data_IF_173219921867
#
_entry.id   IF_173219921867
#
_cell.length_a   1.000
_cell.length_b   1.000
_cell.length_c   1.000
_cell.angle_alpha   90.00
_cell.angle_beta   90.00
_cell.angle_gamma   90.00
#
_symmetry.space_group_name_H-M   'P 1'
#
loop_
_entity.id
_entity.type
_entity.pdbx_description
1 polymer ?
#
# COMPACT_ATOMS: atom_id res chain seq x y z
N UNK A 1 149.54 -120.20 87.76
CA UNK A 1 148.09 -120.77 87.79
C UNK A 1 147.52 -119.31 88.69
N UNK A 2 148.26 -118.50 88.92
CA UNK A 2 147.20 -117.23 89.85
C UNK A 2 146.64 -116.05 88.39
N UNK A 3 147.78 -116.17 87.43
CA UNK A 3 147.18 -115.62 86.70
C UNK A 3 146.06 -115.66 85.53
N UNK A 4 145.97 -116.62 85.54
CA UNK A 4 145.02 -117.70 84.56
C UNK A 4 143.33 -117.34 85.33
N UNK A 5 143.15 -117.48 86.67
CA UNK A 5 142.47 -116.96 87.56
C UNK A 5 141.93 -115.91 87.85
N UNK A 6 142.86 -114.78 87.27
CA UNK A 6 142.59 -113.16 87.14
C UNK A 6 141.91 -113.26 86.15
N UNK A 7 142.56 -113.49 84.59
CA UNK A 7 141.74 -113.65 83.21
C UNK A 7 140.42 -114.11 83.39
N UNK A 8 140.15 -115.46 83.89
CA UNK A 8 138.45 -116.28 83.37
C UNK A 8 137.80 -115.40 84.65
N UNK A 9 138.31 -114.80 85.60
CA UNK A 9 137.51 -113.53 87.06
C UNK A 9 137.29 -112.15 85.89
N UNK A 10 137.94 -111.66 85.08
CA UNK A 10 138.07 -110.66 84.30
C UNK A 10 137.13 -110.80 83.14
N UNK A 11 137.41 -111.97 82.42
CA UNK A 11 136.25 -112.89 81.27
C UNK A 11 135.29 -113.37 82.10
N UNK A 12 134.81 -113.90 83.35
CA UNK A 12 133.26 -113.53 83.35
C UNK A 12 132.48 -112.61 83.52
N UNK A 13 133.37 -111.54 84.24
CA UNK A 13 132.70 -110.35 84.53
C UNK A 13 132.60 -109.43 83.05
N UNK A 14 133.46 -109.93 82.16
CA UNK A 14 133.00 -108.85 81.09
C UNK A 14 131.55 -109.70 80.27
N UNK A 15 131.77 -111.03 80.38
CA UNK A 15 130.46 -112.22 80.17
C UNK A 15 128.98 -111.42 80.86
N UNK A 16 129.06 -111.31 81.76
CA UNK A 16 128.61 -110.57 82.69
C UNK A 16 127.60 -109.28 81.89
N UNK A 17 128.85 -108.57 81.68
CA UNK A 17 128.39 -107.21 81.00
C UNK A 17 127.78 -107.41 79.67
N UNK A 18 128.01 -108.30 79.57
CA UNK A 18 127.87 -108.49 77.75
C UNK A 18 126.54 -109.14 78.24
N UNK A 19 126.10 -109.82 78.89
CA UNK A 19 124.53 -110.57 79.04
C UNK A 19 123.63 -109.38 79.75
N UNK A 20 124.03 -108.30 80.36
CA UNK A 20 123.48 -107.19 81.09
C UNK A 20 123.42 -106.29 79.19
N UNK A 21 124.20 -106.02 78.94
CA UNK A 21 124.10 -105.23 77.69
C UNK A 21 122.74 -106.32 77.22
N UNK A 22 122.79 -107.11 76.66
CA UNK A 22 122.09 -108.28 75.91
C UNK A 22 120.50 -108.27 76.20
N UNK A 23 120.39 -108.13 78.18
CA UNK A 23 119.16 -107.98 78.76
C UNK A 23 118.65 -106.51 78.30
N UNK A 24 119.61 -105.09 78.45
CA UNK A 24 119.25 -104.31 78.29
C UNK A 24 118.83 -103.73 76.69
N UNK A 25 119.24 -104.85 75.72
CA UNK A 25 119.37 -104.32 73.87
C UNK A 25 117.77 -105.11 74.02
N UNK A 26 117.50 -106.19 74.33
CA UNK A 26 116.28 -107.25 74.44
C UNK A 26 115.21 -105.91 74.86
N UNK A 27 115.35 -105.78 76.46
CA UNK A 27 114.31 -104.90 76.62
C UNK A 27 113.94 -103.55 76.10
N UNK A 28 114.84 -102.47 75.33
CA UNK A 28 115.08 -101.91 74.40
C UNK A 28 114.20 -102.21 72.78
N UNK A 29 114.54 -103.41 72.15
CA UNK A 29 113.81 -104.14 71.16
C UNK A 29 112.51 -104.47 71.62
N UNK A 30 111.84 -104.92 72.29
CA UNK A 30 110.61 -105.15 73.10
C UNK A 30 110.10 -103.34 73.41
N UNK A 31 110.22 -102.54 73.49
CA UNK A 31 110.18 -100.95 73.75
C UNK A 31 110.27 -100.77 72.45
N UNK A 32 111.03 -100.63 71.29
CA UNK A 32 111.07 -100.56 70.12
C UNK A 32 109.85 -101.03 69.27
N UNK A 33 109.74 -102.75 69.73
CA UNK A 33 108.40 -103.31 69.27
C UNK A 33 107.22 -102.87 69.55
N UNK A 34 107.09 -102.37 70.87
CA UNK A 34 105.67 -101.60 71.19
C UNK A 34 105.44 -99.86 70.89
N UNK A 35 106.53 -99.30 70.72
CA UNK A 35 106.30 -97.98 70.11
C UNK A 35 106.13 -98.22 68.79
N UNK A 36 106.14 -99.01 67.91
CA UNK A 36 106.17 -99.73 66.29
C UNK A 36 104.87 -100.09 65.77
N UNK A 37 104.21 -100.74 66.99
CA UNK A 37 102.99 -101.49 67.49
C UNK A 37 101.79 -99.85 67.84
N UNK A 38 102.38 -99.40 68.37
CA UNK A 38 101.87 -98.29 68.70
C UNK A 38 101.65 -96.84 67.69
N UNK A 39 102.48 -96.78 66.37
CA UNK A 39 102.93 -96.08 65.61
C UNK A 39 101.68 -96.62 64.52
N UNK A 40 101.87 -97.89 64.26
CA UNK A 40 100.90 -98.59 63.39
C UNK A 40 99.41 -98.49 63.64
N UNK A 41 98.90 -98.32 64.88
CA UNK A 41 97.47 -98.11 65.19
C UNK A 41 97.30 -97.02 65.11
N UNK A 42 98.30 -96.06 65.68
CA UNK A 42 98.05 -94.18 64.98
C UNK A 42 98.11 -93.93 63.58
N UNK A 43 99.07 -94.75 62.76
CA UNK A 43 98.87 -94.48 61.26
C UNK A 43 97.48 -95.30 60.72
N UNK A 44 96.94 -96.39 61.26
CA UNK A 44 95.79 -96.77 60.82
C UNK A 44 94.46 -95.74 61.24
N UNK A 45 94.29 -95.19 62.53
CA UNK A 45 93.58 -94.55 62.76
C UNK A 45 93.47 -93.42 62.13
N UNK A 46 94.92 -92.84 61.73
CA UNK A 46 95.07 -91.73 61.11
C UNK A 46 94.36 -91.92 59.23
N UNK A 47 94.65 -92.73 58.51
CA UNK A 47 94.00 -93.69 57.23
C UNK A 47 92.48 -93.32 57.27
N UNK A 48 92.26 -94.10 58.57
CA UNK A 48 90.55 -94.15 58.90
C UNK A 48 89.89 -92.42 58.98
N UNK A 49 91.04 -91.68 59.58
CA UNK A 49 90.23 -90.38 59.65
C UNK A 49 90.21 -89.87 58.07
N UNK A 50 91.25 -89.63 57.67
CA UNK A 50 91.56 -89.58 56.10
C UNK A 50 90.63 -89.82 55.05
N UNK A 51 89.96 -91.17 55.33
CA UNK A 51 88.81 -91.70 54.24
C UNK A 51 87.75 -91.30 54.38
N UNK A 52 87.76 -90.78 56.18
CA UNK A 52 86.05 -90.30 56.51
C UNK A 52 86.46 -88.51 56.12
N UNK A 53 87.23 -88.17 55.89
CA UNK A 53 87.40 -86.27 55.37
C UNK A 53 87.20 -86.64 53.90
N UNK A 54 87.65 -87.19 53.30
CA UNK A 54 87.42 -87.55 51.91
C UNK A 54 85.98 -87.60 51.56
N UNK A 55 85.51 -88.65 52.42
CA UNK A 55 83.98 -88.91 52.03
C UNK A 55 82.62 -87.66 52.56
N UNK A 56 83.67 -86.82 53.55
CA UNK A 56 82.74 -85.33 53.76
C UNK A 56 82.98 -84.70 52.77
N UNK A 57 84.17 -84.29 52.23
CA UNK A 57 84.77 -83.87 51.25
C UNK A 57 83.72 -83.89 49.84
N UNK A 58 83.90 -84.94 49.43
CA UNK A 58 82.65 -85.71 48.29
C UNK A 58 81.33 -85.08 48.35
N UNK A 59 80.74 -85.21 49.83
CA UNK A 59 79.32 -85.00 50.41
C UNK A 59 79.40 -83.02 50.11
N UNK A 60 80.38 -82.55 50.52
CA UNK A 60 80.39 -81.20 50.38
C UNK A 60 80.26 -80.45 49.24
N UNK A 61 81.51 -80.95 48.25
CA UNK A 61 81.09 -80.81 46.49
C UNK A 61 80.10 -81.54 45.75
N UNK A 62 79.31 -82.03 46.30
CA UNK A 62 77.68 -82.73 45.69
C UNK A 62 77.25 -81.41 46.34
N UNK A 63 77.09 -81.22 47.63
CA UNK A 63 75.96 -79.91 48.20
C UNK A 63 76.17 -78.42 47.64
N UNK A 64 77.70 -78.18 47.18
CA UNK A 64 78.02 -77.46 46.69
C UNK A 64 77.38 -77.36 45.29
N UNK A 65 77.84 -78.42 44.43
CA UNK A 65 77.30 -78.78 42.99
C UNK A 65 76.05 -78.31 43.08
N UNK A 66 74.96 -78.95 44.08
CA UNK A 66 73.47 -78.83 44.22
C UNK A 66 72.95 -77.24 44.13
N UNK A 67 73.79 -76.60 45.14
CA UNK A 67 73.59 -75.25 45.28
C UNK A 67 73.77 -74.10 44.51
N UNK A 68 75.00 -74.19 43.33
CA UNK A 68 75.82 -74.16 42.51
C UNK A 68 74.43 -74.21 41.23
N UNK A 69 73.74 -75.24 40.84
CA UNK A 69 72.37 -75.71 39.92
C UNK A 69 71.29 -74.80 40.51
N UNK A 70 70.90 -74.91 42.29
CA UNK A 70 69.76 -74.07 42.61
C UNK A 70 70.02 -72.15 42.33
N UNK A 71 71.07 -71.73 42.54
CA UNK A 71 71.64 -70.32 42.39
C UNK A 71 71.38 -70.03 40.56
N UNK A 72 71.71 -70.86 39.72
CA UNK A 72 71.59 -70.39 38.38
C UNK A 72 70.10 -69.99 38.30
N UNK A 73 69.56 -71.37 38.35
CA UNK A 73 68.27 -71.58 38.05
C UNK A 73 67.42 -70.21 38.98
N UNK A 74 67.75 -69.88 39.93
CA UNK A 74 67.13 -68.81 40.52
C UNK A 74 67.54 -67.48 39.67
N UNK A 75 68.79 -67.01 39.11
CA UNK A 75 68.88 -66.18 38.69
C UNK A 75 68.32 -66.00 37.09
N UNK A 76 68.03 -67.40 36.46
CA UNK A 76 66.80 -67.28 35.14
C UNK A 76 65.89 -66.97 35.68
N UNK A 77 65.13 -67.75 36.99
CA UNK A 77 63.93 -66.87 37.34
C UNK A 77 63.73 -65.16 37.21
N UNK A 78 64.95 -64.81 37.92
CA UNK A 78 65.09 -63.21 38.34
C UNK A 78 65.17 -62.68 36.74
N UNK A 79 65.29 -63.08 36.06
CA UNK A 79 65.71 -62.37 34.87
C UNK A 79 64.48 -62.83 34.20
N UNK A 80 63.76 -63.51 33.92
CA UNK A 80 62.27 -63.66 33.58
C UNK A 80 61.41 -62.69 34.08
N UNK A 81 61.40 -62.56 35.61
CA UNK A 81 60.88 -61.78 36.60
C UNK A 81 60.74 -59.94 35.86
N UNK A 82 62.29 -59.78 35.85
CA UNK A 82 62.61 -58.77 35.51
C UNK A 82 62.00 -57.93 33.88
N UNK A 83 62.21 -59.14 32.77
CA UNK A 83 61.33 -59.23 31.81
C UNK A 83 60.42 -58.57 31.67
N UNK A 84 59.19 -60.20 32.07
CA UNK A 84 57.86 -59.58 32.57
C UNK A 84 57.35 -58.02 33.20
N UNK A 85 58.28 -57.56 34.36
CA UNK A 85 58.15 -56.05 34.88
C UNK A 85 58.09 -55.32 34.08
N UNK A 86 59.25 -55.31 32.50
CA UNK A 86 59.75 -54.72 31.88
C UNK A 86 58.05 -54.02 31.22
N UNK A 87 57.83 -55.38 30.70
CA UNK A 87 56.70 -55.68 29.56
C UNK A 87 55.67 -54.75 30.27
N UNK A 88 55.36 -55.04 32.03
CA UNK A 88 53.93 -54.97 31.90
C UNK A 88 54.19 -53.38 32.35
N UNK A 89 55.07 -52.64 32.72
CA UNK A 89 55.15 -51.29 32.66
C UNK A 89 55.38 -50.52 31.69
N UNK A 90 55.73 -51.22 30.46
CA UNK A 90 55.04 -50.71 28.54
C UNK A 90 53.59 -50.54 28.60
N UNK A 91 53.55 -51.67 29.07
CA UNK A 91 51.75 -51.98 29.26
C UNK A 91 51.01 -51.04 29.65
N UNK A 92 51.66 -50.69 31.31
CA UNK A 92 50.75 -49.69 31.80
C UNK A 92 51.05 -48.31 31.33
N UNK A 93 52.50 -47.54 30.89
CA UNK A 93 52.62 -46.51 30.47
C UNK A 93 51.44 -46.34 28.95
N UNK A 94 51.52 -47.49 28.23
CA UNK A 94 50.44 -47.29 26.80
C UNK A 94 49.18 -46.90 27.42
N UNK A 95 48.44 -47.82 28.46
CA UNK A 95 47.32 -47.71 28.97
C UNK A 95 47.25 -46.08 29.58
N UNK A 96 47.96 -45.17 29.90
CA UNK A 96 48.12 -44.24 30.63
C UNK A 96 47.93 -42.74 29.64
N UNK A 97 48.71 -43.58 28.31
CA UNK A 97 48.68 -43.04 27.46
C UNK A 97 47.33 -42.64 26.91
N UNK A 98 46.47 -44.02 26.51
CA UNK A 98 45.48 -44.56 26.38
C UNK A 98 44.14 -43.30 26.92
N UNK A 99 44.17 -43.44 28.31
CA UNK A 99 43.43 -42.56 29.33
C UNK A 99 43.42 -41.32 29.13
N UNK A 100 44.34 -40.53 28.97
CA UNK A 100 45.02 -39.33 28.84
C UNK A 100 44.36 -38.77 27.00
N UNK A 101 44.20 -40.07 26.05
CA UNK A 101 43.71 -39.44 25.02
C UNK A 101 42.11 -39.54 24.95
N UNK A 102 41.65 -39.96 25.62
CA UNK A 102 40.04 -40.55 26.54
C UNK A 102 39.72 -39.51 27.18
N UNK A 103 40.18 -38.86 28.31
CA UNK A 103 39.98 -37.69 29.00
C UNK A 103 39.75 -36.59 27.93
N UNK A 104 40.99 -36.18 27.04
CA UNK A 104 41.14 -35.14 26.16
C UNK A 104 39.50 -35.38 24.90
N UNK A 105 39.35 -36.49 24.46
CA UNK A 105 37.99 -36.36 23.70
C UNK A 105 36.88 -36.01 24.38
N UNK A 106 36.77 -36.47 25.57
CA UNK A 106 36.00 -36.70 26.55
C UNK A 106 35.26 -34.40 26.75
N UNK A 107 36.57 -34.15 27.22
CA UNK A 107 36.86 -32.58 27.01
C UNK A 107 35.99 -31.59 26.08
N UNK A 108 37.13 -32.52 24.96
CA UNK A 108 36.44 -31.93 23.96
C UNK A 108 34.29 -31.90 23.49
N UNK A 109 34.52 -33.27 23.61
CA UNK A 109 32.84 -33.36 23.54
C UNK A 109 31.89 -32.69 24.54
N UNK A 110 32.12 -32.51 25.41
CA UNK A 110 31.62 -31.95 26.43
C UNK A 110 31.59 -30.06 26.01
N UNK A 111 32.55 -30.07 25.32
CA UNK A 111 32.44 -28.46 25.49
C UNK A 111 31.64 -28.23 23.82
N UNK A 112 31.74 -29.38 22.85
CA UNK A 112 30.80 -29.58 21.45
C UNK A 112 29.55 -29.53 22.47
N UNK A 113 29.22 -30.28 23.23
CA UNK A 113 27.90 -30.25 23.81
C UNK A 113 27.40 -29.02 24.79
N UNK A 114 27.83 -28.66 25.29
CA UNK A 114 27.77 -27.13 25.70
C UNK A 114 27.63 -25.86 24.63
N UNK A 115 28.41 -25.79 23.94
CA UNK A 115 28.21 -25.17 22.41
C UNK A 115 26.86 -25.21 21.36
N UNK A 116 26.36 -26.75 21.70
CA UNK A 116 25.18 -27.38 20.89
C UNK A 116 24.17 -26.83 21.54
N UNK A 117 23.98 -26.75 23.32
CA UNK A 117 22.90 -26.32 24.29
C UNK A 117 22.95 -24.64 24.28
N UNK A 118 23.97 -24.47 24.16
CA UNK A 118 23.72 -22.72 23.78
C UNK A 118 22.89 -22.31 22.19
N UNK A 119 23.06 -23.11 21.34
CA UNK A 119 22.65 -22.54 20.08
C UNK A 119 21.09 -23.40 20.41
N UNK A 120 20.97 -24.25 20.67
CA UNK A 120 19.54 -24.45 21.06
C UNK A 120 18.52 -23.60 21.67
N UNK A 121 19.41 -22.96 22.84
CA UNK A 121 18.75 -22.07 23.64
C UNK A 121 18.18 -20.60 22.88
N UNK A 122 19.45 -20.04 21.76
CA UNK A 122 19.22 -19.22 20.96
C UNK A 122 18.24 -19.58 20.04
N UNK A 123 18.00 -20.56 19.16
CA UNK A 123 17.05 -20.92 18.40
C UNK A 123 15.18 -20.61 19.26
N UNK A 124 15.61 -21.13 20.56
CA UNK A 124 14.75 -21.54 21.43
C UNK A 124 13.49 -20.21 21.48
N UNK A 125 14.88 -18.48 22.11
CA UNK A 125 14.57 -17.39 21.91
C UNK A 125 13.94 -16.72 20.16
N UNK A 126 14.69 -17.52 19.28
CA UNK A 126 14.26 -16.65 18.06
C UNK A 126 13.25 -17.52 17.88
N UNK A 127 12.67 -18.60 17.87
CA UNK A 127 11.16 -19.04 17.93
C UNK A 127 10.25 -18.37 18.38
N UNK A 128 10.40 -17.84 19.83
CA UNK A 128 9.68 -17.30 20.71
C UNK A 128 9.68 -15.49 20.19
N UNK A 129 10.77 -14.92 19.86
CA UNK A 129 10.22 -13.76 18.74
C UNK A 129 9.45 -14.38 17.79
N UNK A 130 9.61 -14.83 16.85
CA UNK A 130 9.10 -14.95 15.33
C UNK A 130 7.38 -15.27 15.72
N UNK A 131 7.20 -16.11 16.65
CA UNK A 131 6.02 -16.25 17.24
C UNK A 131 5.12 -14.87 17.80
N UNK A 132 5.89 -14.02 18.68
CA UNK A 132 5.55 -12.47 18.75
C UNK A 132 5.19 -11.90 17.66
N UNK A 133 6.33 -11.60 16.47
CA UNK A 133 6.13 -11.02 15.78
C UNK A 133 4.94 -11.47 14.50
N UNK A 134 4.28 -12.68 14.71
CA UNK A 134 3.26 -13.19 13.80
C UNK A 134 2.25 -12.52 14.39
N UNK A 135 1.77 -13.22 16.04
CA UNK A 135 0.85 -12.10 16.08
C UNK A 135 0.38 -10.82 16.07
N UNK A 136 1.75 -10.14 16.15
CA UNK A 136 1.24 -8.63 16.17
C UNK A 136 1.00 -8.43 14.63
N UNK A 137 1.18 -9.27 13.83
CA UNK A 137 0.91 -8.95 11.95
C UNK A 137 -0.65 -9.21 12.11
N UNK A 138 -0.64 -10.46 12.69
CA UNK A 138 -2.20 -11.04 13.17
C UNK A 138 -3.20 -9.79 13.17
N UNK A 139 -2.86 -8.91 14.64
CA UNK A 139 -3.52 -8.13 15.15
C UNK A 139 -3.32 -6.98 14.28
N UNK A 140 -2.56 -6.78 12.94
CA UNK A 140 -2.43 -5.35 12.10
C UNK A 140 -3.38 -5.82 11.03
N UNK A 141 -3.33 -7.16 10.79
CA UNK A 141 -4.25 -7.70 9.85
C UNK A 141 -5.87 -6.95 10.16
N UNK A 142 -6.05 -7.56 11.18
CA UNK A 142 -7.47 -7.89 11.32
C UNK A 142 -7.68 -6.29 12.00
N UNK A 143 -6.93 -5.35 12.29
CA UNK A 143 -7.49 -3.71 12.55
C UNK A 143 -7.68 -3.82 11.27
N UNK A 144 -7.02 -3.96 9.78
CA UNK A 144 -6.98 -3.27 8.66
C UNK A 144 -8.32 -3.87 7.89
N UNK A 145 -8.28 -5.48 7.99
CA UNK A 145 -10.09 -5.54 7.84
C UNK A 145 -11.01 -5.01 8.54
N UNK A 146 -11.01 -4.29 9.66
CA UNK A 146 -12.23 -3.38 10.06
C UNK A 146 -12.02 -2.38 9.91
N UNK A 147 -10.96 -0.92 9.01
CA UNK A 147 -10.86 -0.35 8.61
C UNK A 147 -11.46 -0.19 7.09
N UNK A 148 -11.05 -1.72 6.41
CA UNK A 148 -11.49 -1.87 5.09
C UNK A 148 -12.89 -2.32 4.98
N UNK A 149 -13.33 -2.87 6.32
CA UNK A 149 -15.26 -2.77 6.32
C UNK A 149 -15.80 -1.52 6.57
N UNK A 150 -15.45 -0.95 7.25
CA UNK A 150 -15.85 1.05 7.73
C UNK A 150 -15.60 1.61 6.32
N UNK A 151 -14.49 1.51 5.36
CA UNK A 151 -14.09 2.56 4.15
C UNK A 151 -15.56 1.66 3.61
N UNK A 152 -15.59 0.44 3.29
CA UNK A 152 -16.98 -0.14 2.36
C UNK A 152 -18.32 0.45 2.92
N UNK A 153 -18.70 0.59 4.41
CA UNK A 153 -19.93 1.45 4.60
C UNK A 153 -20.05 2.78 4.26
N UNK A 154 -18.85 3.23 4.68
CA UNK A 154 -18.65 4.56 3.83
C UNK A 154 -19.13 5.37 2.22
N UNK A 155 -18.37 4.35 1.56
CA UNK A 155 -18.78 4.33 -0.11
C UNK A 155 -19.90 3.62 -0.40
N UNK A 156 -20.41 2.81 0.70
CA UNK A 156 -21.69 2.63 0.45
C UNK A 156 -22.99 3.73 0.92
N UNK A 157 -22.95 4.85 1.53
CA UNK A 157 -23.53 5.75 2.55
C UNK A 157 -23.28 6.69 1.46
N UNK A 158 -22.06 7.16 0.18
CA UNK A 158 -21.52 8.27 -0.04
C UNK A 158 -22.48 8.03 -1.69
N UNK A 159 -22.63 6.75 -1.81
CA UNK A 159 -23.18 6.54 -2.93
C UNK A 159 -24.70 6.89 -3.03
N UNK A 160 -25.48 6.17 -1.75
CA UNK A 160 -26.86 6.74 -1.39
C UNK A 160 -27.60 8.02 -1.45
N UNK A 161 -25.91 9.22 -1.23
CA UNK A 161 -26.23 10.39 -0.91
C UNK A 161 -26.22 10.65 -2.22
N UNK A 162 -25.47 10.51 -3.13
CA UNK A 162 -25.07 10.65 -4.22
C UNK A 162 -26.61 10.48 -5.02
N UNK A 163 -26.92 9.60 -5.09
CA UNK A 163 -28.18 9.36 -5.96
C UNK A 163 -29.51 10.17 -5.56
N UNK A 164 -29.78 10.09 -4.18
CA UNK A 164 -30.34 11.21 -3.61
C UNK A 164 -29.90 12.30 -4.21
N UNK A 165 -29.03 12.92 -4.23
CA UNK A 165 -28.68 14.35 -4.87
C UNK A 165 -29.01 14.45 -6.18
N UNK A 166 -28.78 13.33 -6.96
CA UNK A 166 -29.17 13.38 -8.25
C UNK A 166 -30.57 13.85 -8.65
N UNK A 167 -31.75 12.70 -7.71
CA UNK A 167 -33.05 12.78 -7.60
C UNK A 167 -33.54 14.20 -7.64
N UNK A 168 -33.13 15.28 -6.31
CA UNK A 168 -33.17 16.38 -6.27
C UNK A 168 -32.91 17.25 -7.21
N UNK A 169 -31.41 17.29 -7.73
CA UNK A 169 -31.52 18.31 -9.51
C UNK A 169 -32.51 17.55 -10.10
N UNK A 170 -32.53 16.36 -10.31
CA UNK A 170 -33.84 16.08 -11.87
C UNK A 170 -35.46 16.82 -11.32
N UNK A 171 -35.61 16.59 -9.73
CA UNK A 171 -37.16 17.38 -9.36
C UNK A 171 -36.54 18.94 -9.83
N UNK A 172 -35.70 19.80 -9.40
CA UNK A 172 -35.08 20.98 -9.37
C UNK A 172 -35.15 21.34 -10.93
N UNK A 173 -34.93 20.28 -11.64
CA UNK A 173 -34.75 20.92 -13.16
C UNK A 173 -35.95 21.35 -14.17
N UNK A 174 -37.02 19.69 -13.54
CA UNK A 174 -38.56 20.02 -13.96
C UNK A 174 -39.11 21.32 -13.31
N UNK A 175 -38.68 21.75 -12.14
CA UNK A 175 -39.28 22.82 -11.61
C UNK A 175 -39.08 23.76 -12.24
N UNK A 176 -38.14 24.14 -12.47
CA UNK A 176 -37.67 25.38 -13.37
C UNK A 176 -37.92 25.38 -14.95
N UNK A 177 -37.67 24.11 -15.42
CA UNK A 177 -38.80 24.01 -16.90
C UNK A 177 -39.80 25.10 -17.11
N UNK A 178 -41.03 24.26 -15.53
CA UNK A 178 -42.19 24.65 -15.71
C UNK A 178 -42.64 26.13 -15.25
N UNK A 179 -41.10 26.68 -14.47
CA UNK A 179 -41.56 27.93 -14.33
C UNK A 179 -41.19 28.77 -15.27
N UNK A 180 -40.06 28.62 -16.23
CA UNK A 180 -40.28 28.93 -17.13
C UNK A 180 -40.79 29.04 -18.63
N UNK A 181 -41.90 27.86 -18.52
CA UNK A 181 -42.82 27.71 -19.35
C UNK A 181 -44.47 28.65 -18.97
N UNK A 182 -43.63 29.17 -17.26
CA UNK A 182 -45.23 29.44 -17.06
C UNK A 182 -44.74 31.18 -16.69
N UNK A 183 -43.63 31.80 -17.05
CA UNK A 183 -42.79 33.11 -17.17
C UNK A 183 -43.10 33.48 -18.54
N UNK A 184 -43.13 32.49 -19.40
CA UNK A 184 -43.38 32.87 -21.15
C UNK A 184 -44.82 32.71 -21.53
N UNK A 185 -45.41 32.39 -20.78
CA UNK A 185 -46.87 32.52 -20.88
C UNK A 185 -47.39 34.15 -20.54
N UNK A 186 -46.73 33.86 -19.13
CA UNK A 186 -47.07 35.94 -18.63
C UNK A 186 -46.37 36.60 -19.49
N UNK A 187 -45.33 36.89 -19.92
CA UNK A 187 -44.75 37.60 -20.64
C UNK A 187 -45.91 37.32 -22.08
N UNK A 188 -46.55 36.64 -22.48
CA UNK A 188 -47.43 36.88 -23.91
C UNK A 188 -48.69 37.31 -23.08
N UNK A 189 -49.35 37.09 -22.07
CA UNK A 189 -50.27 37.52 -21.63
C UNK A 189 -50.30 39.49 -21.55
N UNK A 190 -49.19 39.49 -20.97
CA UNK A 190 -48.76 40.99 -20.38
C UNK A 190 -48.38 41.86 -21.51
N UNK A 191 -48.23 41.23 -22.81
CA UNK A 191 -47.88 41.55 -24.14
C UNK A 191 -49.00 41.93 -24.45
N UNK A 192 -50.44 41.18 -24.67
CA UNK A 192 -51.58 41.29 -25.28
C UNK A 192 -52.29 42.26 -24.44
N UNK A 193 -52.56 42.31 -22.81
CA UNK A 193 -53.13 43.46 -22.48
C UNK A 193 -52.10 44.80 -22.69
N UNK A 194 -51.14 45.00 -22.86
CA UNK A 194 -50.76 46.03 -23.68
C UNK A 194 -51.03 46.58 -24.54
N UNK A 195 -51.43 45.43 -25.32
CA UNK A 195 -52.23 46.00 -26.70
C UNK A 195 -53.83 46.29 -26.55
N UNK A 196 -54.32 45.69 -25.65
CA UNK A 196 -56.00 46.00 -25.54
C UNK A 196 -55.60 47.42 -24.70
N UNK A 197 -54.99 47.90 -23.82
CA UNK A 197 -54.48 49.13 -23.25
C UNK A 197 -54.11 50.48 -23.97
N UNK A 198 -53.47 50.13 -25.05
CA UNK A 198 -52.98 50.89 -26.23
C UNK A 198 -54.39 51.28 -27.20
N UNK A 199 -54.97 50.46 -27.61
CA UNK A 199 -56.04 50.34 -28.53
C UNK A 199 -57.28 51.11 -27.83
N UNK A 200 -57.85 50.69 -26.35
CA UNK A 200 -58.53 51.56 -25.85
C UNK A 200 -57.94 53.13 -25.32
N UNK A 201 -56.39 53.59 -25.24
CA UNK A 201 -56.15 55.01 -25.07
C UNK A 201 -56.07 55.68 -26.48
N UNK A 202 -56.14 55.37 -27.55
CA UNK A 202 -56.05 55.49 -28.58
C UNK A 202 -57.66 55.80 -29.24
N UNK A 203 -58.83 54.89 -28.62
CA UNK A 203 -60.13 54.87 -28.90
C UNK A 203 -60.53 56.23 -28.26
N UNK A 204 -60.44 56.41 -26.63
CA UNK A 204 -60.87 57.50 -25.71
C UNK A 204 -59.95 58.33 -25.93
N UNK A 205 -58.78 58.90 -26.71
CA UNK A 205 -58.25 60.20 -26.94
C UNK A 205 -58.21 60.52 -28.31
N UNK A 206 -58.72 59.74 -29.17
CA UNK A 206 -59.03 60.01 -30.85
C UNK A 206 -59.28 61.27 -31.00
N UNK A 207 -60.45 62.04 -30.56
CA UNK A 207 -60.61 63.81 -30.23
C UNK A 207 -58.86 64.18 -31.06
N UNK A 208 -58.15 64.17 -29.74
CA UNK A 208 -56.69 64.76 -29.40
C UNK A 208 -55.65 64.22 -30.35
N UNK A 209 -55.48 62.44 -30.31
CA UNK A 209 -54.68 62.06 -31.22
C UNK A 209 -54.79 62.29 -32.84
N UNK A 210 -55.99 61.91 -33.41
CA UNK A 210 -56.40 62.52 -34.78
C UNK A 210 -56.91 63.79 -35.16
N UNK A 211 -56.58 64.70 -34.09
CA UNK A 211 -56.99 65.94 -34.62
C UNK A 211 -56.61 66.78 -35.35
N UNK A 212 -55.21 66.59 -35.73
CA UNK A 212 -54.63 66.73 -37.38
C UNK A 212 -55.26 66.46 -38.55
N UNK A 213 -55.74 65.23 -38.22
CA UNK A 213 -56.31 64.77 -39.19
C UNK A 213 -57.77 64.54 -39.72
N UNK A 214 -58.49 65.25 -38.64
CA UNK A 214 -59.76 65.61 -39.17
C UNK A 214 -60.27 66.61 -37.76
N UNK A 215 -61.85 66.89 -37.21
CA UNK A 215 -62.66 67.78 -36.55
C UNK A 215 -64.00 67.29 -36.40
N UNK A 216 -64.12 67.52 -35.33
CA UNK A 216 -65.07 66.77 -35.38
C UNK A 216 -65.31 65.07 -34.81
N UNK A 217 -64.34 64.87 -34.67
CA UNK A 217 -64.04 63.44 -34.38
C UNK A 217 -65.12 62.63 -33.42
N UNK A 218 -65.48 61.22 -34.59
CA UNK A 218 -66.40 60.44 -33.47
C UNK A 218 -65.95 59.05 -33.97
N UNK A 219 -65.61 58.66 -33.05
CA UNK A 219 -65.21 57.12 -32.75
C UNK A 219 -66.67 55.85 -33.06
N UNK A 220 -66.70 55.44 -34.44
CA UNK A 220 -67.89 54.17 -34.13
C UNK A 220 -67.43 53.74 -33.16
N UNK A 221 -68.36 53.24 -32.73
CA UNK A 221 -68.80 51.86 -31.89
C UNK A 221 -68.81 50.84 -32.84
N UNK A 222 -69.15 49.56 -31.78
CA UNK A 222 -68.97 48.04 -32.67
C UNK A 222 -70.50 48.55 -33.04
N UNK A 223 -71.13 48.52 -32.85
CA UNK A 223 -72.43 48.20 -33.36
C UNK A 223 -72.66 49.29 -34.62
N UNK A 224 -72.66 50.68 -34.75
CA UNK A 224 -72.42 51.52 -35.91
C UNK A 224 -71.77 51.10 -36.62
N UNK A 225 -70.13 50.45 -36.87
CA UNK A 225 -69.40 49.82 -37.78
C UNK A 225 -70.31 49.02 -38.47
N UNK A 226 -70.93 47.70 -37.39
CA UNK A 226 -71.29 46.98 -38.23
C UNK A 226 -73.08 47.35 -38.73
N UNK A 227 -73.52 48.24 -38.39
CA UNK A 227 -74.88 48.39 -38.99
C UNK A 227 -74.58 49.21 -40.40
N UNK A 228 -73.61 50.15 -40.48
CA UNK A 228 -72.93 50.38 -41.29
C UNK A 228 -72.36 49.52 -42.80
N UNK A 229 -71.71 48.10 -42.39
CA UNK A 229 -71.33 47.66 -42.83
C UNK A 229 -72.17 46.34 -43.73
N UNK A 230 -72.91 45.77 -42.73
CA UNK A 230 -74.16 45.11 -42.62
C UNK A 230 -75.07 46.29 -44.20
N UNK A 231 -75.51 47.47 -43.86
CA UNK A 231 -76.58 48.20 -44.83
C UNK A 231 -75.63 47.94 -46.22
N UNK A 232 -74.54 47.79 -46.51
CA UNK A 232 -73.15 47.57 -47.76
C UNK A 232 -73.64 46.33 -48.01
N UNK A 233 -73.45 45.25 -47.45
CA UNK A 233 -73.51 43.77 -48.04
C UNK A 233 -74.95 43.66 -48.54
N UNK A 234 -75.69 44.26 -47.56
CA UNK A 234 -77.20 43.82 -47.81
C UNK A 234 -77.79 44.82 -49.49
N UNK A 235 -76.84 45.83 -50.08
CA UNK A 235 -76.78 46.42 -51.03
C UNK A 235 -75.89 46.00 -52.21
N UNK A 236 -75.33 44.71 -51.51
CA UNK A 236 -74.20 43.83 -52.42
C UNK A 236 -72.75 45.12 -52.90
N UNK A 237 -72.84 45.85 -51.92
CA UNK A 237 -71.62 46.50 -51.95
C UNK A 237 -70.08 46.16 -51.63
N UNK A 238 -70.41 45.05 -50.85
CA UNK A 238 -69.24 44.21 -50.20
C UNK A 238 -69.90 42.93 -50.17
N UNK A 239 -68.06 42.00 -50.17
CA UNK A 239 -68.76 40.73 -50.06
C UNK A 239 -68.69 40.16 -47.95
N UNK A 240 -69.29 39.20 -47.35
CA UNK A 240 -69.27 39.06 -46.08
C UNK A 240 -67.76 39.02 -45.64
N UNK A 241 -66.54 38.18 -46.12
CA UNK A 241 -65.77 38.41 -46.01
C UNK A 241 -64.98 39.74 -45.94
N UNK A 242 -65.51 40.83 -46.86
CA UNK A 242 -64.40 42.04 -47.03
C UNK A 242 -65.06 42.78 -45.66
N UNK A 243 -66.44 42.66 -45.07
CA UNK A 243 -67.12 43.14 -44.70
C UNK A 243 -66.86 42.68 -43.26
N UNK A 244 -66.31 41.21 -43.39
CA UNK A 244 -65.30 41.32 -41.82
C UNK A 244 -63.79 41.85 -41.65
N UNK A 245 -63.37 41.79 -42.53
CA UNK A 245 -61.80 42.35 -42.59
C UNK A 245 -62.22 44.17 -42.16
N UNK A 246 -63.15 45.17 -42.53
CA UNK A 246 -63.57 45.99 -42.15
C UNK A 246 -64.10 46.05 -40.55
N UNK A 247 -64.70 45.12 -40.10
CA UNK A 247 -65.09 45.31 -39.10
C UNK A 247 -64.50 44.74 -37.72
N UNK A 248 -63.26 44.33 -37.95
CA UNK A 248 -62.50 43.90 -37.36
C UNK A 248 -60.99 44.74 -37.31
N UNK A 249 -60.74 46.07 -38.18
CA UNK A 249 -60.56 47.82 -37.98
C UNK A 249 -60.56 48.08 -36.42
N UNK A 250 -59.39 47.96 -35.62
CA UNK A 250 -59.25 48.74 -34.27
C UNK A 250 -60.22 49.53 -34.28
N UNK A 251 -59.79 50.82 -34.85
CA UNK A 251 -60.82 52.14 -34.71
C UNK A 251 -61.01 52.37 -36.42
N UNK A 252 -62.61 52.71 -36.35
CA UNK A 252 -62.88 53.39 -37.15
C UNK A 252 -63.80 54.91 -36.57
N UNK A 253 -62.98 56.13 -36.84
CA UNK A 253 -63.45 57.12 -36.87
C UNK A 253 -64.43 58.35 -37.84
N UNK A 254 -65.59 58.89 -37.81
CA UNK A 254 -66.05 59.56 -38.45
C UNK A 254 -65.63 60.91 -38.16
N UNK A 255 -65.11 62.14 -39.17
CA UNK A 255 -65.18 63.24 -38.61
C UNK A 255 -65.16 64.17 -40.07
N UNK A 256 -64.67 65.40 -39.88
CA UNK A 256 -64.59 65.95 -40.95
C UNK A 256 -63.30 66.61 -41.53
N UNK A 257 -63.20 66.90 -42.86
CA UNK A 257 -61.71 67.23 -43.38
C UNK A 257 -61.45 68.50 -42.72
N UNK A 258 -60.05 69.12 -41.67
CA UNK A 258 -59.66 70.21 -41.37
C UNK A 258 -59.78 71.43 -42.21
N UNK A 259 -59.85 71.59 -43.55
CA UNK A 259 -60.22 72.86 -44.68
C UNK A 259 -60.79 72.57 -45.13
N UNK A 260 -61.59 71.45 -45.98
CA UNK A 260 -63.07 71.17 -46.87
C UNK A 260 -63.75 71.36 -46.00
N UNK A 261 -64.28 70.55 -44.51
CA UNK A 261 -65.35 70.62 -44.06
C UNK A 261 -66.40 68.93 -44.56
N UNK A 262 -65.37 68.40 -45.22
CA UNK A 262 -66.31 67.50 -46.19
C UNK A 262 -66.17 65.86 -45.38
N UNK A 263 -66.85 65.06 -44.89
CA UNK A 263 -66.87 64.00 -44.26
C UNK A 263 -65.96 63.16 -44.54
N UNK A 264 -65.52 62.35 -43.50
CA UNK A 264 -64.51 61.50 -43.95
C UNK A 264 -64.65 60.40 -42.80
N UNK A 265 -63.74 59.39 -42.84
CA UNK A 265 -63.22 57.90 -41.84
C UNK A 265 -61.86 57.94 -41.96
N UNK A 266 -61.30 57.91 -40.75
CA UNK A 266 -60.63 57.17 -40.21
C UNK A 266 -60.29 55.71 -40.03
N UNK A 267 -59.94 55.07 -40.66
CA UNK A 267 -59.49 53.63 -40.80
C UNK A 267 -57.90 53.65 -39.53
N UNK A 268 -57.80 53.11 -38.33
CA UNK A 268 -56.97 53.21 -37.59
C UNK A 268 -56.52 51.48 -37.12
N UNK A 269 -55.31 51.01 -37.08
CA UNK A 269 -54.85 49.98 -37.15
C UNK A 269 -53.60 50.72 -35.85
N UNK A 270 -53.75 50.01 -34.73
CA UNK A 270 -53.26 50.13 -33.25
C UNK A 270 -52.12 48.92 -32.78
N UNK A 271 -51.40 49.27 -32.91
CA UNK A 271 -49.91 48.49 -32.53
C UNK A 271 -49.45 48.76 -31.08
N UNK A 272 -48.41 48.64 -30.47
CA UNK A 272 -47.10 48.80 -29.60
C UNK A 272 -46.43 49.26 -30.56
N UNK A 273 -45.50 47.96 -31.42
CA UNK A 273 -44.99 48.49 -32.06
C UNK A 273 -45.25 48.27 -33.55
N UNK A 274 -45.89 49.24 -34.41
CA UNK A 274 -46.12 49.23 -35.93
C UNK A 274 -44.84 48.84 -36.96
N UNK A 275 -45.36 47.76 -37.40
CA UNK A 275 -44.55 46.53 -38.36
C UNK A 275 -45.01 46.68 -39.62
N UNK A 276 -44.72 46.31 -40.68
CA UNK A 276 -45.73 46.16 -42.19
C UNK A 276 -46.46 45.42 -41.84
N UNK A 277 -46.83 44.81 -41.37
CA UNK A 277 -48.54 44.04 -41.52
C UNK A 277 -49.34 45.23 -40.77
N UNK A 278 -49.42 46.08 -40.43
CA UNK A 278 -50.29 46.86 -39.69
C UNK A 278 -50.45 48.27 -40.24
N UNK A 279 -49.59 48.29 -41.49
CA UNK A 279 -49.55 49.40 -42.60
C UNK A 279 -50.36 49.07 -43.32
N UNK A 280 -49.96 47.87 -43.57
CA UNK A 280 -51.17 46.87 -44.99
C UNK A 280 -52.36 46.85 -44.72
N UNK A 281 -52.60 46.54 -43.30
CA UNK A 281 -54.11 46.13 -42.80
C UNK A 281 -54.86 47.97 -42.77
N UNK A 282 -54.20 48.80 -42.69
CA UNK A 282 -54.92 49.86 -42.40
C UNK A 282 -54.82 50.43 -43.60
N UNK A 283 -54.03 50.14 -44.73
CA UNK A 283 -54.16 50.26 -45.94
C UNK A 283 -55.74 49.93 -46.81
N UNK A 284 -55.55 48.61 -46.50
CA UNK A 284 -56.66 47.89 -47.03
C UNK A 284 -58.05 47.72 -46.81
N UNK A 285 -58.01 48.23 -45.59
CA UNK A 285 -59.32 48.26 -44.65
C UNK A 285 -60.18 49.90 -44.92
N UNK A 286 -59.33 50.57 -44.89
CA UNK A 286 -59.59 51.54 -45.73
C UNK A 286 -59.72 51.86 -46.98
N UNK A 287 -58.82 51.11 -48.09
CA UNK A 287 -59.70 50.93 -49.47
C UNK A 287 -60.91 50.51 -49.17
N UNK A 288 -61.10 49.02 -48.88
CA UNK A 288 -62.40 48.53 -48.61
C UNK A 288 -63.79 49.44 -48.16
N UNK A 289 -63.41 50.00 -47.23
CA UNK A 289 -64.11 51.50 -46.64
C UNK A 289 -64.41 52.20 -47.85
N UNK A 290 -63.40 52.80 -48.53
CA UNK A 290 -63.86 53.58 -49.64
C UNK A 290 -64.54 53.55 -50.93
N UNK A 291 -64.75 52.17 -50.79
CA UNK A 291 -65.79 51.56 -51.68
C UNK A 291 -67.12 51.56 -51.75
N UNK A 292 -66.99 51.85 -50.35
CA UNK A 292 -68.60 52.68 -50.17
C UNK A 292 -69.05 53.39 -50.90
N UNK A 293 -67.94 54.48 -51.27
CA UNK A 293 -68.13 56.10 -51.39
C UNK A 293 -68.28 56.71 -50.34
N UNK A 294 -67.73 56.33 -49.15
CA UNK A 294 -66.84 57.65 -48.29
C UNK A 294 -65.57 57.51 -48.28
N UNK A 295 -65.08 58.60 -48.07
CA UNK A 295 -63.63 59.27 -47.99
C UNK A 295 -62.71 58.30 -46.53
N UNK A 296 -61.85 57.20 -46.63
CA UNK A 296 -61.41 56.62 -45.75
C UNK A 296 -59.84 56.85 -45.89
N UNK A 297 -59.51 57.39 -44.77
CA UNK A 297 -58.04 57.96 -44.94
C UNK A 297 -57.10 56.50 -43.79
N UNK A 298 -56.41 55.84 -44.50
CA UNK A 298 -55.68 54.95 -43.47
C UNK A 298 -54.74 54.96 -42.15
N UNK A 299 -54.44 54.88 -41.19
CA UNK A 299 -54.15 55.56 -39.98
C UNK A 299 -53.24 54.02 -39.41
N UNK A 300 -51.51 54.20 -39.29
CA UNK A 300 -51.62 53.57 -38.06
C UNK A 300 -51.02 53.95 -36.70
N UNK A 301 -51.38 53.23 -35.62
CA UNK A 301 -51.23 54.35 -33.96
C UNK A 301 -50.36 53.38 -33.40
N UNK A 302 -49.36 53.83 -32.60
CA UNK A 302 -48.94 53.57 -31.70
C UNK A 302 -47.43 53.74 -31.37
N UNK A 303 -46.68 53.37 -29.74
CA UNK A 303 -45.82 54.02 -29.40
C UNK A 303 -44.35 54.03 -30.12
N UNK A 304 -44.23 53.18 -31.23
CA UNK A 304 -42.85 53.07 -32.17
C UNK A 304 -43.61 52.17 -33.73
N UNK A 305 -42.68 53.05 -34.61
CA UNK A 305 -42.61 51.95 -35.84
C UNK A 305 -41.70 51.59 -37.06
N UNK A 306 -41.20 50.76 -37.27
CA UNK A 306 -40.21 49.94 -37.92
C UNK A 306 -39.83 50.91 -38.69
N UNK A 307 -38.26 50.71 -39.30
CA UNK A 307 -37.96 51.65 -40.70
C UNK A 307 -38.63 51.28 -41.85
N UNK A 308 -38.88 49.72 -42.09
CA UNK A 308 -39.28 49.08 -43.27
C UNK A 308 -41.10 49.41 -43.46
N UNK A 309 -41.34 49.70 -42.11
CA UNK A 309 -43.42 50.13 -42.06
C UNK A 309 -43.67 51.39 -42.61
N UNK A 310 -42.35 52.67 -42.01
CA UNK A 310 -42.38 53.95 -42.42
C UNK A 310 -42.46 53.85 -43.90
N UNK A 311 -41.47 53.33 -44.61
CA UNK A 311 -41.57 52.87 -45.96
C UNK A 311 -42.42 52.44 -46.61
N UNK A 312 -43.05 51.76 -46.46
CA UNK A 312 -44.34 50.79 -46.65
C UNK A 312 -45.85 52.07 -46.55
N UNK A 313 -45.27 52.61 -45.50
CA UNK A 313 -46.83 53.88 -45.30
C UNK A 313 -46.37 55.32 -46.07
N UNK A 314 -45.41 55.03 -45.89
CA UNK A 314 -45.34 56.33 -47.19
C UNK A 314 -45.55 55.91 -48.83
N UNK A 315 -45.47 55.20 -49.09
CA UNK A 315 -45.51 54.13 -50.37
C UNK A 315 -47.31 53.61 -50.39
N UNK A 316 -47.98 53.42 -49.79
CA UNK A 316 -49.63 53.11 -49.65
C UNK A 316 -50.30 54.60 -48.89
N UNK A 317 -49.66 55.77 -48.80
CA UNK A 317 -49.90 57.04 -48.36
C UNK A 317 -50.80 56.54 -47.12
N UNK A 318 -50.30 56.33 -45.87
CA UNK A 318 -51.02 55.69 -44.79
C UNK A 318 -50.30 57.00 -43.36
N UNK A 319 -51.23 57.72 -42.90
CA UNK A 319 -50.66 57.97 -41.79
C UNK A 319 -50.19 57.26 -40.37
N UNK A 320 -49.52 58.20 -40.15
CA UNK A 320 -48.82 57.20 -38.96
C UNK A 320 -48.76 58.32 -37.54
N UNK A 321 -49.12 57.66 -36.84
CA UNK A 321 -49.27 58.52 -35.58
C UNK A 321 -48.81 57.93 -34.18
N UNK A 322 -47.77 58.25 -34.03
CA UNK A 322 -46.47 58.14 -32.98
C UNK A 322 -46.56 58.32 -31.92
N UNK A 323 -46.84 58.10 -30.60
CA UNK A 323 -47.84 58.72 -29.32
C UNK A 323 -48.52 59.94 -29.50
N UNK A 324 -49.56 59.70 -29.95
CA UNK A 324 -50.28 60.70 -30.18
C UNK A 324 -50.45 61.84 -31.08
N UNK A 325 -48.72 61.70 -32.08
CA UNK A 325 -48.66 62.81 -32.93
C UNK A 325 -48.46 62.42 -34.33
N UNK A 326 -49.55 62.83 -35.24
CA UNK A 326 -49.51 62.55 -36.47
C UNK A 326 -48.64 63.08 -37.37
N UNK A 327 -47.93 62.32 -37.82
CA UNK A 327 -46.72 62.26 -39.50
C UNK A 327 -47.84 61.57 -40.30
N UNK A 328 -47.52 62.92 -41.53
CA UNK A 328 -48.29 62.26 -42.63
C UNK A 328 -47.18 61.27 -43.45
N UNK A 329 -48.07 61.55 -44.48
CA UNK A 329 -47.32 59.75 -45.45
C UNK A 329 -46.12 60.38 -46.53
N UNK A 330 -46.67 61.48 -46.77
CA UNK A 330 -45.72 62.32 -47.59
C UNK A 330 -44.77 63.61 -46.34
N UNK A 331 -43.73 63.76 -46.11
CA UNK A 331 -43.34 65.03 -45.72
C UNK A 331 -43.30 65.68 -46.72
N UNK A 332 -43.08 67.12 -45.89
CA UNK A 332 -43.19 68.21 -46.57
C UNK A 332 -41.65 68.26 -46.64
N UNK A 333 -40.89 68.66 -47.88
CA UNK A 333 -39.70 69.34 -48.17
C UNK A 333 -39.46 70.64 -47.38
N UNK A 334 -38.71 70.38 -46.61
CA UNK A 334 -37.85 71.19 -45.43
C UNK A 334 -37.76 72.33 -46.06
N UNK A 335 -38.47 73.85 -45.68
CA UNK A 335 -38.53 75.02 -45.84
C UNK A 335 -37.05 75.51 -46.01
N UNK A 336 -36.74 76.01 -47.26
CA UNK A 336 -35.32 76.58 -47.38
C UNK A 336 -35.38 77.95 -46.82
N UNK A 337 -34.20 77.99 -46.07
CA UNK A 337 -33.79 79.30 -45.30
C UNK A 337 -33.45 79.29 -44.24
N UNK A 338 -32.40 78.70 -43.43
CA UNK A 338 -31.67 79.73 -42.66
C UNK A 338 -30.16 79.04 -43.04
N UNK A 339 -29.14 78.83 -43.43
CA UNK A 339 -28.01 78.79 -43.61
C UNK A 339 -27.10 79.85 -42.99
N UNK A 340 -26.91 79.50 -41.74
CA UNK A 340 -26.30 80.09 -40.86
C UNK A 340 -25.06 79.46 -40.64
N UNK A 341 -23.80 80.24 -41.75
CA UNK A 341 -22.88 80.17 -41.08
C UNK A 341 -22.04 79.28 -40.49
N UNK A 342 -21.61 78.43 -41.66
CA UNK A 342 -20.16 77.56 -41.02
C UNK A 342 -19.35 78.22 -40.77
N UNK A 343 -18.64 77.83 -39.27
CA UNK A 343 -17.24 78.03 -39.06
C UNK A 343 -16.33 77.40 -39.25
N UNK A 344 -14.88 77.07 -40.03
CA UNK A 344 -14.14 76.26 -40.22
C UNK A 344 -13.69 76.42 -38.48
N UNK A 345 -12.42 74.56 -39.05
CA UNK A 345 -11.58 74.04 -37.99
C UNK A 345 -10.36 74.74 -37.73
N UNK A 346 -10.42 74.54 -36.30
CA UNK A 346 -9.06 75.15 -35.72
C UNK A 346 -8.33 73.61 -35.55
N UNK A 347 -7.44 73.01 -36.62
CA UNK A 347 -6.36 72.61 -36.46
C UNK A 347 -5.99 71.50 -35.06
#
# INVERSE_FOLDING_TARGET
>A
MARLEETVAALAEAQRRTEERVTRLEERMAQLEEIVAALAEAQRRAEERLARLEETVAALAEAQRRTEERVTRLEERMAQLEEIVAALAEAQRRAEERLARLEETVAALAEAQRRTEERVTRLEEAVTALAEAQRQMEKRVARLEEVVTALGEDVAALTRAQQHAEQQIAVLASSVDALTKRMDAISHDVARLKGFHLQHQYERHAPAYFRALARKIHVLSSEELSAFVESAVEEGKLADAEADEIIRTDIVARGRHPEEGSELYLVVEVSWGIGLSDVERAARRALLLSQLGVRAIPVVAGEGITEDAVHLARRLNVWRVIDGRAIPPIEAPPTPGTDGEAAPPSL
#
